data_IF_314026535091
#
_entry.id   IF_314026535091
#
_cell.length_a   1.000
_cell.length_b   1.000
_cell.length_c   1.000
_cell.angle_alpha   90.00
_cell.angle_beta   90.00
_cell.angle_gamma   90.00
#
_symmetry.space_group_name_H-M   'P 1'
#
loop_
_entity.id
_entity.type
_entity.pdbx_description
1 polymer ?
#
# COMPACT_ATOMS: atom_id res chain seq x y z
N UNK A 1 -54.32 -3.24 -40.69
CA UNK A 1 -52.98 -2.71 -41.26
C UNK A 1 -52.01 -1.90 -40.63
N UNK A 2 -51.31 -2.48 -39.99
CA UNK A 2 -50.09 -1.94 -39.01
C UNK A 2 -48.68 -1.17 -39.91
N UNK A 3 -48.40 0.23 -39.29
CA UNK A 3 -47.48 0.60 -39.89
C UNK A 3 -46.63 1.56 -38.89
N UNK A 4 -46.53 1.19 -37.45
CA UNK A 4 -45.40 1.66 -36.96
C UNK A 4 -44.76 2.44 -36.63
N UNK A 5 -44.27 3.34 -35.03
CA UNK A 5 -43.43 4.29 -34.66
C UNK A 5 -42.40 4.73 -35.46
N UNK A 6 -41.48 6.04 -35.34
CA UNK A 6 -40.60 6.17 -34.98
C UNK A 6 -39.93 7.97 -34.04
N UNK A 7 -40.07 7.27 -33.12
CA UNK A 7 -39.23 8.28 -32.04
C UNK A 7 -37.91 7.82 -32.06
N UNK A 8 -37.06 9.48 -32.33
CA UNK A 8 -36.03 9.70 -32.60
C UNK A 8 -35.54 10.01 -30.97
N UNK A 9 -35.01 8.88 -30.40
CA UNK A 9 -34.25 8.76 -29.12
C UNK A 9 -32.68 9.25 -29.35
N UNK A 10 -32.48 10.32 -28.75
CA UNK A 10 -31.02 11.27 -28.95
C UNK A 10 -30.26 10.17 -27.50
N UNK A 11 -29.37 9.72 -27.96
CA UNK A 11 -28.56 9.01 -27.12
C UNK A 11 -27.19 9.18 -27.38
N UNK A 12 -26.98 9.88 -26.05
CA UNK A 12 -25.26 9.62 -25.45
C UNK A 12 -24.21 10.31 -26.58
N UNK A 13 -23.62 11.30 -25.48
CA UNK A 13 -22.21 10.47 -24.84
C UNK A 13 -22.87 11.23 -23.32
N UNK A 14 -22.66 11.09 -22.05
CA UNK A 14 -22.02 11.69 -20.68
C UNK A 14 -20.41 11.22 -21.15
N UNK A 15 -19.65 11.74 -21.53
CA UNK A 15 -18.43 11.60 -21.24
C UNK A 15 -17.70 11.05 -19.69
N UNK A 16 -18.08 9.76 -19.58
CA UNK A 16 -17.56 9.21 -17.75
C UNK A 16 -15.73 9.85 -17.99
N UNK A 17 -15.66 10.89 -17.37
CA UNK A 17 -14.42 11.20 -16.54
C UNK A 17 -14.03 10.10 -15.89
N UNK A 18 -12.99 9.57 -16.84
CA UNK A 18 -12.40 7.75 -15.71
C UNK A 18 -11.61 8.13 -14.96
N UNK A 19 -12.11 7.81 -13.54
CA UNK A 19 -11.89 8.08 -12.37
C UNK A 19 -10.33 6.88 -12.35
N UNK A 20 -9.44 7.33 -11.43
CA UNK A 20 -8.50 6.53 -11.66
C UNK A 20 -8.84 4.82 -11.09
N UNK A 21 -8.17 4.06 -11.89
CA UNK A 21 -8.20 3.27 -11.49
C UNK A 21 -7.25 2.83 -10.65
N UNK A 22 -6.85 3.03 -9.47
CA UNK A 22 -5.92 2.55 -8.28
C UNK A 22 -6.56 1.14 -8.16
N UNK A 23 -5.35 0.20 -8.44
CA UNK A 23 -5.69 -1.36 -8.03
C UNK A 23 -5.26 -1.39 -6.58
N UNK A 24 -5.85 -2.02 -5.66
CA UNK A 24 -5.67 -2.80 -4.25
C UNK A 24 -5.53 -4.19 -4.27
N UNK A 25 -4.30 -4.50 -3.51
CA UNK A 25 -5.25 -6.18 -2.93
C UNK A 25 -4.45 -6.11 -1.39
N UNK A 26 -5.50 -6.46 -0.63
CA UNK A 26 -5.60 -6.26 1.02
C UNK A 26 -5.57 -7.59 1.29
N UNK A 27 -4.35 -7.97 2.29
CA UNK A 27 -4.22 -9.57 2.67
C UNK A 27 -3.67 -8.94 4.39
N UNK A 28 -4.44 -10.11 4.91
CA UNK A 28 -5.05 -10.27 6.52
C UNK A 28 -3.50 -10.07 7.09
N UNK A 29 -3.25 -9.65 8.29
CA UNK A 29 -2.02 -10.11 9.23
C UNK A 29 -1.91 -9.91 10.35
N UNK A 30 -0.86 -9.95 11.36
CA UNK A 30 -0.93 -9.74 12.17
C UNK A 30 0.34 -8.59 12.61
N UNK A 31 0.11 -7.63 13.79
CA UNK A 31 1.22 -7.03 13.64
C UNK A 31 1.56 -7.20 15.56
N UNK A 32 2.70 -7.18 16.14
CA UNK A 32 3.36 -7.25 17.51
C UNK A 32 4.14 -6.18 17.60
N UNK A 33 4.05 -5.33 18.72
CA UNK A 33 4.54 -4.25 19.62
C UNK A 33 4.51 -4.44 20.75
N UNK A 34 5.80 -4.89 20.90
CA UNK A 34 5.95 -5.32 22.24
C UNK A 34 5.29 -6.89 23.00
N UNK A 35 5.03 -6.84 24.17
CA UNK A 35 3.68 -7.68 24.73
C UNK A 35 2.19 -7.82 23.96
N UNK A 36 1.79 -6.34 22.79
CA UNK A 36 1.01 -6.42 22.69
C UNK A 36 0.61 -7.31 20.91
N UNK A 37 -0.86 -7.60 20.78
CA UNK A 37 -0.84 -8.03 19.75
C UNK A 37 -2.40 -7.09 18.81
N UNK A 38 -2.27 -7.23 17.43
CA UNK A 38 -3.42 -6.27 16.38
C UNK A 38 -3.40 -7.19 15.22
N UNK A 39 -5.21 -7.84 14.84
CA UNK A 39 -5.14 -7.96 13.81
C UNK A 39 -4.51 -6.67 12.77
N UNK A 40 -4.26 -6.86 11.49
CA UNK A 40 -3.88 -5.81 10.77
C UNK A 40 -4.11 -6.07 9.13
N UNK A 41 -4.09 -4.88 8.34
CA UNK A 41 -4.68 -5.02 6.65
C UNK A 41 -3.17 -4.71 6.26
N UNK A 42 -2.58 -5.62 5.43
CA UNK A 42 -1.40 -5.50 4.49
C UNK A 42 -2.14 -4.86 3.12
N UNK A 43 -1.71 -3.63 2.81
CA UNK A 43 -2.71 -3.36 1.43
C UNK A 43 -1.31 -2.92 0.32
N UNK A 44 -1.45 -3.52 -0.68
CA UNK A 44 -0.28 -3.35 -1.73
C UNK A 44 -1.43 -2.61 -2.95
N UNK A 45 -0.91 -1.23 -3.41
CA UNK A 45 -1.24 -0.10 -4.24
C UNK A 45 -0.42 -0.12 -5.66
N UNK A 46 -1.16 0.15 -6.45
CA UNK A 46 -0.79 0.74 -8.02
C UNK A 46 -1.63 0.78 -8.62
N UNK A 47 -0.54 2.38 -8.92
CA UNK A 47 -1.23 3.33 -9.67
C UNK A 47 -0.73 3.17 -11.23
N UNK A 48 -1.25 3.37 -12.21
CA UNK A 48 -0.70 3.50 -13.66
C UNK A 48 -0.58 5.30 -14.75
N UNK A 49 0.37 5.46 -14.69
CA UNK A 49 0.57 6.94 -15.54
C UNK A 49 -0.46 6.29 -16.60
N UNK A 50 -1.77 7.52 -16.27
CA UNK A 50 -2.81 7.87 -17.41
C UNK A 50 -2.95 9.12 -18.03
N UNK A 51 -1.90 9.72 -17.60
CA UNK A 51 -1.75 11.16 -18.48
C UNK A 51 -0.75 11.52 -17.92
N UNK A 52 0.19 13.22 -18.65
CA UNK A 52 1.06 13.94 -18.26
C UNK A 52 0.96 14.19 -17.06
N UNK A 53 0.57 14.12 -16.01
CA UNK A 53 0.51 14.74 -14.92
C UNK A 53 0.54 13.71 -13.77
N UNK A 54 0.23 12.29 -14.02
CA UNK A 54 -0.41 11.61 -12.82
C UNK A 54 0.76 10.66 -13.39
N UNK A 55 1.73 10.02 -12.20
CA UNK A 55 2.96 9.68 -11.74
C UNK A 55 2.53 8.31 -11.75
N UNK A 56 3.04 7.20 -12.49
CA UNK A 56 3.00 5.96 -11.99
C UNK A 56 3.47 5.57 -10.78
N UNK A 57 2.97 4.68 -9.58
CA UNK A 57 3.41 4.70 -8.75
C UNK A 57 2.70 2.87 -7.69
N UNK A 58 3.89 2.63 -6.64
CA UNK A 58 3.62 1.89 -5.83
C UNK A 58 4.02 1.85 -4.46
N UNK A 59 2.39 1.33 -3.90
CA UNK A 59 2.28 1.61 -2.46
C UNK A 59 2.13 0.76 -1.92
N UNK A 60 2.48 0.35 -0.63
CA UNK A 60 2.86 -1.17 0.45
C UNK A 60 2.77 -0.48 1.74
N UNK A 61 1.26 -1.07 2.50
CA UNK A 61 1.65 -0.32 4.40
C UNK A 61 0.41 -1.09 4.47
N UNK A 62 0.02 -0.91 5.95
CA UNK A 62 -0.68 -1.46 6.35
C UNK A 62 -1.35 -0.59 8.12
N UNK A 63 -2.55 -0.61 7.96
CA UNK A 63 -3.23 0.25 9.55
C UNK A 63 -3.19 -0.52 10.54
N UNK A 64 -2.90 0.49 11.40
CA UNK A 64 -2.52 -0.13 12.94
C UNK A 64 -4.03 0.26 14.09
N UNK A 65 -4.94 -0.55 14.37
CA UNK A 65 -6.58 -0.11 15.03
C UNK A 65 -5.69 0.15 16.48
N UNK A 66 -6.59 1.03 16.77
CA UNK A 66 -6.62 1.44 18.20
C UNK A 66 -5.06 2.23 18.73
N UNK A 67 -4.24 2.89 17.65
CA UNK A 67 -3.23 2.74 17.72
C UNK A 67 -2.61 3.83 18.53
N UNK A 68 -4.02 4.99 19.35
CA UNK A 68 -3.74 5.71 20.51
C UNK A 68 -3.12 4.62 21.84
N UNK A 69 -3.73 3.71 21.96
CA UNK A 69 -3.46 3.20 23.50
C UNK A 69 -1.88 2.42 23.25
N UNK A 70 -1.66 2.72 22.28
CA UNK A 70 0.56 1.95 21.89
C UNK A 70 0.93 3.50 21.78
N UNK A 71 0.68 4.54 22.03
CA UNK A 71 1.79 5.66 22.11
C UNK A 71 2.53 6.24 23.06
N UNK A 72 2.61 5.10 23.71
CA UNK A 72 3.69 5.06 25.28
C UNK A 72 4.31 3.90 24.76
N UNK A 73 4.65 3.14 23.37
CA UNK A 73 5.54 2.22 23.30
C UNK A 73 5.76 2.54 21.94
N UNK A 74 5.70 3.11 21.02
CA UNK A 74 5.64 3.56 19.78
C UNK A 74 5.29 4.64 19.42
N UNK A 75 6.60 5.69 18.79
CA UNK A 75 5.61 6.79 18.57
C UNK A 75 5.33 7.19 17.08
N UNK A 76 4.08 7.09 17.14
CA UNK A 76 3.40 7.24 15.41
C UNK A 76 3.11 8.85 15.06
N UNK A 77 2.95 9.20 15.80
CA UNK A 77 3.26 11.31 15.58
C UNK A 77 4.82 11.40 14.46
N UNK A 78 5.70 10.79 14.82
CA UNK A 78 7.42 11.01 14.02
C UNK A 78 7.18 10.19 12.62
N UNK A 79 5.88 9.54 12.36
CA UNK A 79 5.74 8.93 10.70
C UNK A 79 4.66 9.97 9.89
N UNK A 80 3.98 11.14 10.94
CA UNK A 80 2.96 12.11 10.36
C UNK A 80 3.31 13.05 9.25
N UNK A 81 3.11 12.92 8.16
CA UNK A 81 3.08 14.55 7.10
C UNK A 81 4.18 14.31 5.90
N UNK A 82 4.06 15.18 5.47
CA UNK A 82 5.08 15.10 4.42
C UNK A 82 6.63 15.47 5.00
N UNK A 83 6.88 15.47 6.32
CA UNK A 83 8.06 15.29 6.93
C UNK A 83 8.74 14.24 7.76
N UNK A 84 7.40 13.15 7.65
CA UNK A 84 7.62 12.09 8.75
C UNK A 84 9.47 11.54 8.41
N UNK A 85 10.06 10.81 9.20
CA UNK A 85 11.13 9.85 9.27
C UNK A 85 11.59 10.01 8.11
N UNK A 86 12.33 10.99 7.52
CA UNK A 86 13.07 11.14 5.73
C UNK A 86 14.10 9.28 6.26
N UNK A 87 14.72 8.97 7.57
CA UNK A 87 15.84 8.19 7.37
C UNK A 87 14.58 6.46 7.65
N UNK A 88 15.14 5.74 6.79
CA UNK A 88 14.51 4.22 6.79
C UNK A 88 14.89 3.56 7.99
N UNK A 89 13.55 3.56 8.73
CA UNK A 89 13.32 3.16 10.05
C UNK A 89 12.50 1.92 9.35
N UNK A 90 12.29 1.51 8.31
CA UNK A 90 11.69 0.60 8.17
C UNK A 90 12.35 -0.97 6.74
N UNK A 91 12.46 -1.73 7.18
CA UNK A 91 12.75 -2.89 7.03
C UNK A 91 11.07 -4.00 6.63
N UNK A 92 11.44 -4.21 4.94
CA UNK A 92 10.23 -4.76 4.50
C UNK A 92 11.19 -6.35 3.88
N UNK A 93 10.72 -7.58 4.12
CA UNK A 93 11.07 -8.66 4.07
C UNK A 93 9.95 -9.72 3.57
N UNK A 94 10.72 -10.05 2.09
CA UNK A 94 9.67 -11.28 1.69
C UNK A 94 10.71 -12.41 1.14
N UNK A 95 11.67 -12.39 0.73
CA UNK A 95 12.61 -12.97 0.50
C UNK A 95 14.34 -12.91 1.27
N UNK A 96 14.44 -11.22 1.12
CA UNK A 96 15.43 -10.58 1.17
C UNK A 96 14.66 -9.09 2.00
N UNK A 97 15.32 -8.63 2.61
CA UNK A 97 15.23 -7.22 3.51
C UNK A 97 15.43 -6.53 2.93
N UNK A 98 14.49 -5.38 2.88
CA UNK A 98 14.67 -4.15 1.78
C UNK A 98 14.37 -2.81 2.77
N UNK A 99 15.34 -1.81 3.12
CA UNK A 99 15.41 -0.65 3.71
C UNK A 99 14.68 0.20 2.59
N UNK A 100 13.56 1.24 2.83
CA UNK A 100 12.78 1.98 2.69
C UNK A 100 12.01 3.37 3.86
N UNK A 101 12.22 4.36 3.50
CA UNK A 101 11.69 5.36 4.00
C UNK A 101 9.80 4.76 4.30
N UNK A 102 9.03 5.12 5.15
CA UNK A 102 7.93 5.17 5.61
C UNK A 102 7.46 6.42 6.17
N UNK A 103 6.16 6.64 5.99
CA UNK A 103 5.24 7.70 6.10
C UNK A 103 3.99 7.02 6.82
N UNK A 104 3.39 7.76 7.46
CA UNK A 104 2.00 7.57 7.84
C UNK A 104 0.88 8.54 8.44
N UNK A 105 -0.46 8.55 8.47
CA UNK A 105 -1.35 9.14 8.99
C UNK A 105 -2.41 8.53 9.93
N UNK A 106 -3.07 9.06 10.38
CA UNK A 106 -4.28 9.01 11.26
C UNK A 106 -5.13 8.21 9.88
N UNK A 107 -5.99 7.44 9.49
CA UNK A 107 -7.00 7.21 8.87
C UNK A 107 -8.11 8.00 8.85
N UNK A 108 -8.99 8.08 7.63
CA UNK A 108 -10.01 9.28 7.94
C UNK A 108 -11.11 8.62 8.90
N UNK A 109 -11.27 7.68 9.27
CA UNK A 109 -12.26 7.34 10.26
C UNK A 109 -11.69 7.73 11.61
N UNK A 110 -10.61 8.19 12.35
CA UNK A 110 -9.67 8.44 13.36
C UNK A 110 -9.29 7.21 14.03
N UNK A 111 -9.67 6.26 13.60
CA UNK A 111 -9.53 4.76 14.56
C UNK A 111 -8.23 3.92 14.35
N UNK A 112 -7.42 4.52 13.25
CA UNK A 112 -6.34 3.74 12.86
C UNK A 112 -5.23 4.10 12.17
N UNK A 113 -4.18 3.92 12.60
CA UNK A 113 -2.97 4.69 11.66
C UNK A 113 -2.05 3.62 10.62
N UNK A 114 -2.78 4.48 9.08
CA UNK A 114 -1.54 4.04 8.27
C UNK A 114 -0.50 3.91 8.36
N UNK A 115 0.12 2.89 8.12
CA UNK A 115 2.10 3.52 8.15
C UNK A 115 2.08 2.51 6.34
N UNK A 116 3.01 3.50 5.74
CA UNK A 116 2.94 3.13 4.63
C UNK A 116 4.24 3.51 3.98
N UNK A 117 4.87 2.79 2.80
CA UNK A 117 6.34 2.99 2.16
C UNK A 117 5.48 3.03 0.58
N UNK A 118 6.01 4.49 0.20
CA UNK A 118 5.43 4.36 -1.29
C UNK A 118 6.26 5.42 -1.83
N UNK A 119 6.09 4.84 -3.68
CA UNK A 119 7.35 5.27 -4.43
C UNK A 119 6.52 5.64 -5.58
N UNK A 120 7.40 6.83 -6.87
CA UNK A 120 6.61 7.37 -7.83
C UNK A 120 7.81 7.35 -8.90
N UNK A 121 7.05 7.19 -10.37
CA UNK A 121 8.30 7.27 -11.03
C UNK A 121 9.32 8.40 -11.15
N UNK A 122 8.36 9.38 -11.05
CA UNK A 122 9.16 11.06 -10.86
C UNK A 122 9.87 11.70 -9.68
N UNK A 123 10.87 11.15 -9.29
CA UNK A 123 11.63 11.93 -8.71
C UNK A 123 11.71 10.80 -7.48
N UNK A 124 11.55 9.64 -7.40
CA UNK A 124 11.82 8.83 -6.32
C UNK A 124 11.97 7.26 -7.27
N UNK A 125 12.86 6.67 -8.29
CA UNK A 125 13.01 5.56 -9.27
C UNK A 125 13.43 4.62 -8.35
N UNK A 126 14.57 4.78 -7.71
CA UNK A 126 15.30 4.03 -6.39
C UNK A 126 14.44 3.47 -5.49
N UNK A 127 13.74 4.20 -4.97
CA UNK A 127 12.93 3.73 -3.70
C UNK A 127 11.63 2.97 -4.69
N UNK A 128 11.67 3.22 -5.97
CA UNK A 128 9.99 2.52 -6.85
C UNK A 128 10.78 1.45 -7.02
N UNK A 129 12.37 1.08 -7.41
CA UNK A 129 12.69 -0.23 -7.88
C UNK A 129 12.70 -0.75 -6.67
N UNK A 130 13.10 -0.52 -5.40
CA UNK A 130 12.78 -1.68 -4.06
C UNK A 130 11.36 -1.71 -3.90
N UNK A 131 10.55 -1.02 -4.03
CA UNK A 131 9.15 -1.43 -3.92
C UNK A 131 8.58 -2.58 -4.94
N UNK A 132 9.59 -2.05 -5.77
CA UNK A 132 9.15 -3.02 -7.36
C UNK A 132 9.52 -4.87 -7.02
N UNK A 133 10.76 -4.45 -6.37
CA UNK A 133 11.25 -6.10 -6.17
C UNK A 133 10.57 -6.70 -4.61
N UNK A 134 10.28 -5.67 -3.67
CA UNK A 134 9.28 -6.27 -3.15
C UNK A 134 7.77 -6.72 -3.54
N UNK A 135 7.38 -6.11 -4.47
CA UNK A 135 5.68 -6.82 -4.64
C UNK A 135 6.23 -8.01 -5.54
N UNK A 136 7.13 -8.05 -6.42
CA UNK A 136 7.53 -8.57 -7.33
C UNK A 136 7.66 -10.36 -6.48
N UNK A 137 8.72 -10.01 -5.40
CA UNK A 137 8.69 -11.48 -4.53
C UNK A 137 7.37 -11.52 -3.79
N UNK A 138 6.94 -10.52 -3.41
CA UNK A 138 5.21 -10.95 -2.91
C UNK A 138 4.27 -11.70 -3.75
N UNK A 139 4.60 -11.59 -4.88
CA UNK A 139 3.73 -12.02 -6.62
C UNK A 139 3.93 -13.40 -7.15
N UNK A 140 5.48 -13.59 -6.50
CA UNK A 140 6.04 -14.81 -6.90
C UNK A 140 5.61 -16.06 -6.65
N UNK A 141 4.64 -16.42 -5.91
CA UNK A 141 4.22 -17.86 -5.32
C UNK A 141 3.70 -17.59 -3.43
N UNK A 142 3.43 -18.64 -2.97
CA UNK A 142 3.18 -18.78 -1.60
C UNK A 142 4.20 -18.11 -0.61
N UNK A 143 4.03 -17.63 0.36
CA UNK A 143 5.50 -17.55 1.10
C UNK A 143 4.87 -16.39 2.50
N UNK A 144 5.91 -15.67 3.33
CA UNK A 144 5.91 -15.01 4.17
C UNK A 144 6.32 -13.43 3.86
N UNK A 145 5.26 -12.71 4.16
CA UNK A 145 6.09 -11.09 4.04
C UNK A 145 6.11 -10.63 5.61
N UNK A 146 7.02 -10.26 5.88
CA UNK A 146 7.29 -9.53 7.15
C UNK A 146 7.64 -7.98 7.24
N UNK A 147 7.17 -7.35 8.00
CA UNK A 147 7.60 -5.56 7.99
C UNK A 147 8.08 -5.51 9.39
N UNK A 148 9.64 -4.82 9.48
CA UNK A 148 9.99 -4.16 10.88
C UNK A 148 9.68 -2.68 10.67
N UNK A 149 9.33 -2.00 11.79
CA UNK A 149 8.75 -0.59 12.17
C UNK A 149 9.93 -0.51 13.03
N UNK A 150 10.57 0.35 12.95
CA UNK A 150 11.48 0.72 14.11
C UNK A 150 10.70 2.13 14.56
N UNK A 151 10.42 2.73 15.79
CA UNK A 151 10.66 4.16 16.48
C UNK A 151 11.86 4.61 16.44
N UNK A 152 11.78 6.17 16.02
CA UNK A 152 12.55 6.84 16.02
C UNK A 152 12.90 7.64 17.60
N UNK A 153 12.27 7.19 18.71
CA UNK A 153 12.10 7.24 19.98
C UNK A 153 12.79 6.55 20.80
N UNK A 154 13.88 7.17 21.32
CA UNK A 154 14.89 5.87 22.32
C UNK A 154 14.09 5.32 23.66
N UNK A 155 14.05 3.91 23.42
CA UNK A 155 13.52 3.13 24.21
C UNK A 155 12.57 2.30 23.64
N UNK A 156 11.83 2.73 22.59
CA UNK A 156 10.16 2.13 21.95
C UNK A 156 11.16 0.83 21.41
N UNK A 157 9.45 -0.11 21.44
CA UNK A 157 9.56 -1.78 20.50
C UNK A 157 9.00 -1.32 19.23
N UNK A 158 9.92 -2.10 18.52
CA UNK A 158 9.28 -1.94 17.08
C UNK A 158 7.68 -2.00 16.57
N UNK A 159 7.82 -2.15 15.44
CA UNK A 159 6.34 -2.60 15.15
C UNK A 159 6.34 -4.08 14.36
N UNK A 160 6.31 -5.04 14.55
CA UNK A 160 6.63 -6.28 13.92
C UNK A 160 4.97 -7.12 13.20
N UNK A 161 5.46 -6.91 11.84
CA UNK A 161 4.10 -7.22 11.05
C UNK A 161 4.53 -8.61 10.52
N UNK A 162 3.83 -9.11 10.71
CA UNK A 162 3.76 -10.74 9.99
C UNK A 162 2.42 -10.70 8.44
N UNK A 163 2.57 -11.36 7.35
CA UNK A 163 1.46 -11.55 6.74
C UNK A 163 1.73 -12.43 5.66
N UNK A 164 0.68 -13.71 5.77
CA UNK A 164 1.15 -14.94 5.25
C UNK A 164 0.44 -14.92 3.91
N UNK A 165 1.31 -15.34 2.52
CA UNK A 165 0.83 -14.90 1.11
C UNK A 165 -0.27 -16.02 0.76
N UNK A 166 -1.03 -16.96 1.22
CA UNK A 166 -1.44 -17.92 0.48
C UNK A 166 -1.03 -17.67 -1.34
N UNK A 167 -0.71 -18.96 -1.75
CA UNK A 167 -1.01 -18.90 -3.45
C UNK A 167 -2.28 -18.08 -4.17
N UNK A 168 -3.11 -18.44 -3.74
CA UNK A 168 -4.14 -17.29 -4.34
C UNK A 168 -4.30 -15.98 -4.16
N UNK A 169 -3.34 -15.77 -3.35
CA UNK A 169 -3.03 -14.22 -2.87
C UNK A 169 -2.03 -13.98 -3.95
N UNK A 170 -1.03 -14.43 -3.74
CA UNK A 170 0.14 -14.26 -4.90
C UNK A 170 0.15 -14.04 -6.25
N UNK A 171 -1.33 -15.31 -6.51
CA UNK A 171 -1.81 -14.69 -8.05
C UNK A 171 -2.41 -13.54 -8.16
N UNK A 172 -3.17 -12.58 -7.05
CA UNK A 172 -4.40 -11.66 -7.05
C UNK A 172 -3.35 -10.83 -6.99
N UNK A 173 -2.01 -10.76 -6.53
CA UNK A 173 -0.97 -10.01 -6.43
C UNK A 173 -0.18 -9.45 -8.03
N UNK A 174 -0.10 -10.51 -8.11
CA UNK A 174 0.97 -10.53 -9.89
C UNK A 174 0.05 -10.18 -10.50
N UNK A 175 -1.66 -10.41 -10.82
CA UNK A 175 -2.57 -9.68 -11.31
C UNK A 175 -2.97 -8.36 -11.24
N UNK A 176 -2.62 -7.89 -10.00
CA UNK A 176 -3.31 -6.50 -9.64
C UNK A 176 -1.97 -5.67 -9.95
N UNK A 177 -0.59 -5.85 -9.71
CA UNK A 177 0.84 -5.32 -9.74
C UNK A 177 1.41 -5.10 -10.73
N UNK A 178 0.83 -6.03 -11.91
CA UNK A 178 0.99 -6.33 -13.43
C UNK A 178 1.81 -4.90 -13.92
N UNK A 179 0.79 -3.92 -13.77
CA UNK A 179 1.06 -2.51 -14.52
C UNK A 179 1.94 -2.11 -13.69
N UNK A 180 2.39 -1.87 -12.82
CA UNK A 180 3.35 -1.48 -12.19
C UNK A 180 4.81 -2.23 -11.97
N UNK A 181 4.57 -3.49 -12.03
CA UNK A 181 5.80 -4.54 -12.39
C UNK A 181 6.55 -4.65 -13.60
N UNK A 182 5.79 -4.00 -14.49
CA UNK A 182 6.28 -3.88 -15.92
C UNK A 182 7.54 -3.55 -16.04
N UNK A 183 8.74 -3.44 -16.89
CA UNK A 183 9.56 -2.81 -16.70
C UNK A 183 9.16 -1.80 -17.88
N UNK A 184 9.61 -0.28 -17.40
CA UNK A 184 9.14 1.25 -17.67
C UNK A 184 11.03 1.35 -18.45
#
# INVERSE_FOLDING_TARGET
MTTMLRAALLATCVTWSGAALAIEVKLPGKAVIGPESRAVTMTFGCSTTRSRTETGALSIGFDVPDFEALEKRFDFGAFEGPTGTRKPLTEITVVQGVRLPANGAVAVDGTSFSLGASASLRGQAAELGKLKAIAGAASAGPGDLRWRQDSPRKGDVPILVSVPIPAADADRLKAALAPCLKAN
#
